data_IF_583371112882
#
_entry.id   IF_583371112882
#
_cell.length_a   1.000
_cell.length_b   1.000
_cell.length_c   1.000
_cell.angle_alpha   90.00
_cell.angle_beta   90.00
_cell.angle_gamma   90.00
#
_symmetry.space_group_name_H-M   'P 1'
#
loop_
_entity.id
_entity.type
_entity.pdbx_description
1 polymer ?
#
# COMPACT_ATOMS: atom_id res chain seq x y z
N UNK A 1 -7.15 -11.96 47.28
CA UNK A 1 -6.26 -11.34 46.37
C UNK A 1 -5.85 -12.59 45.15
N UNK A 2 -6.85 -12.10 44.15
CA UNK A 2 -6.77 -13.34 43.16
C UNK A 2 -6.23 -12.21 42.18
N UNK A 3 -5.31 -12.24 41.44
CA UNK A 3 -4.35 -11.80 40.20
C UNK A 3 -5.11 -12.35 39.28
N UNK A 4 -6.09 -11.63 38.54
CA UNK A 4 -6.51 -11.41 37.45
C UNK A 4 -5.21 -11.86 36.71
N UNK A 5 -4.92 -12.98 35.84
CA UNK A 5 -4.23 -13.15 35.05
C UNK A 5 -4.49 -12.96 33.87
N UNK A 6 -3.79 -11.12 33.07
CA UNK A 6 -4.48 -11.17 31.81
C UNK A 6 -4.82 -11.76 31.19
N UNK A 7 -5.80 -12.05 30.14
CA UNK A 7 -6.59 -13.05 29.28
C UNK A 7 -5.20 -12.99 28.40
N UNK A 8 -4.87 -14.22 28.05
CA UNK A 8 -3.59 -14.77 27.57
C UNK A 8 -3.86 -14.55 25.79
N UNK A 9 -3.25 -13.55 24.99
CA UNK A 9 -3.18 -13.51 23.72
C UNK A 9 -3.07 -14.73 23.09
N UNK A 10 -3.45 -15.26 22.63
CA UNK A 10 -3.41 -16.87 21.57
C UNK A 10 -3.22 -16.77 20.14
N UNK A 11 -2.42 -18.01 19.31
CA UNK A 11 -2.68 -17.43 18.28
C UNK A 11 -3.74 -17.26 17.26
N UNK A 12 -5.02 -18.16 17.78
CA UNK A 12 -6.61 -18.36 17.27
C UNK A 12 -7.19 -17.25 17.47
N UNK A 13 -6.54 -16.35 18.50
CA UNK A 13 -7.19 -14.75 18.19
C UNK A 13 -6.99 -13.97 17.32
N UNK A 14 -5.16 -14.16 17.10
CA UNK A 14 -4.99 -13.38 15.79
C UNK A 14 -5.67 -13.80 14.67
N UNK A 15 -5.55 -15.03 14.42
CA UNK A 15 -6.33 -15.92 13.15
C UNK A 15 -7.82 -15.45 12.51
N UNK A 16 -7.77 -15.00 13.75
CA UNK A 16 -9.47 -14.47 13.64
C UNK A 16 -9.55 -13.04 12.79
N UNK A 17 -8.52 -12.12 12.86
CA UNK A 17 -8.38 -10.78 13.00
C UNK A 17 -8.45 -10.91 10.93
N UNK A 18 -8.98 -9.91 10.24
CA UNK A 18 -8.66 -9.81 8.84
C UNK A 18 -7.75 -9.87 8.33
N UNK A 19 -7.31 -10.39 7.15
CA UNK A 19 -6.11 -10.33 6.80
C UNK A 19 -5.51 -11.68 7.72
N UNK A 20 -5.47 -12.10 8.30
CA UNK A 20 -4.56 -12.53 9.12
C UNK A 20 -4.09 -13.97 9.09
N UNK A 21 -5.40 -14.36 8.74
CA UNK A 21 -5.52 -15.73 7.84
C UNK A 21 -4.61 -16.17 6.75
N UNK A 22 -4.07 -15.57 6.47
CA UNK A 22 -2.67 -15.62 5.43
C UNK A 22 -1.73 -16.51 6.31
N UNK A 23 -1.52 -15.64 7.68
CA UNK A 23 -0.06 -16.33 8.50
C UNK A 23 -0.51 -17.45 8.74
N UNK A 24 0.58 -18.68 9.23
CA UNK A 24 0.46 -19.92 9.33
C UNK A 24 0.33 -19.79 10.86
N UNK A 25 -0.10 -21.12 11.50
CA UNK A 25 0.37 -21.10 13.28
C UNK A 25 1.51 -20.56 13.44
N UNK A 26 3.10 -20.87 13.04
CA UNK A 26 4.25 -20.69 13.31
C UNK A 26 4.78 -19.19 13.39
N UNK A 27 3.59 -18.38 12.29
CA UNK A 27 4.35 -17.09 11.62
C UNK A 27 3.02 -16.16 12.95
N UNK A 28 1.80 -16.64 13.50
CA UNK A 28 1.25 -16.11 14.50
C UNK A 28 2.04 -16.14 16.26
N UNK A 29 2.46 -17.43 16.55
CA UNK A 29 3.29 -17.91 17.44
C UNK A 29 4.31 -17.26 17.41
N UNK A 30 5.56 -17.13 16.25
CA UNK A 30 6.79 -15.78 16.09
C UNK A 30 5.92 -14.50 16.45
N UNK A 31 5.01 -14.28 16.05
CA UNK A 31 4.69 -12.71 16.35
C UNK A 31 3.91 -12.60 17.66
N UNK A 32 3.33 -13.74 18.68
CA UNK A 32 3.15 -13.31 19.83
C UNK A 32 4.16 -13.96 20.89
N UNK A 33 5.52 -14.45 20.33
CA UNK A 33 6.43 -14.51 20.88
C UNK A 33 7.58 -13.38 21.12
N UNK A 34 7.82 -12.80 19.92
CA UNK A 34 8.40 -11.16 19.80
C UNK A 34 7.71 -9.95 20.44
N UNK A 35 6.61 -10.88 19.84
CA UNK A 35 5.46 -8.95 20.52
C UNK A 35 5.47 -8.86 21.76
N UNK A 36 5.51 -7.68 21.87
CA UNK A 36 5.18 -6.83 23.58
C UNK A 36 3.65 -6.51 23.56
N UNK A 37 2.59 -7.43 24.52
CA UNK A 37 1.56 -6.52 24.88
C UNK A 37 1.77 -5.61 25.88
N UNK A 38 0.88 -4.69 25.36
CA UNK A 38 0.40 -3.26 26.65
C UNK A 38 -0.48 -3.03 26.24
N UNK A 39 -1.10 -2.40 27.98
CA UNK A 39 -2.06 -2.29 28.03
C UNK A 39 -2.13 -0.79 28.53
N UNK A 40 -3.25 0.59 27.28
CA UNK A 40 -3.23 1.95 27.20
C UNK A 40 -4.30 2.38 27.58
N UNK A 41 -4.19 3.62 28.14
CA UNK A 41 -5.42 4.04 28.59
C UNK A 41 -6.18 5.24 27.28
N UNK A 42 -6.99 5.99 27.49
CA UNK A 42 -7.33 7.18 26.57
C UNK A 42 -6.38 8.12 26.51
N UNK A 43 -5.89 8.99 25.62
CA UNK A 43 -4.57 9.93 25.33
C UNK A 43 -3.46 9.21 25.27
N UNK A 44 -3.44 8.26 25.35
CA UNK A 44 -1.84 7.24 25.03
C UNK A 44 -2.14 7.45 23.47
N UNK A 45 -0.84 8.03 22.83
CA UNK A 45 -0.41 8.01 21.67
C UNK A 45 0.34 6.73 21.52
N UNK A 46 0.25 6.39 20.09
CA UNK A 46 0.90 5.07 19.99
C UNK A 46 2.02 5.57 18.53
N UNK A 47 1.30 6.04 17.60
CA UNK A 47 2.33 6.75 16.38
C UNK A 47 1.89 8.40 16.57
N UNK A 48 2.74 9.00 16.17
CA UNK A 48 2.87 10.25 15.79
C UNK A 48 2.88 10.91 14.78
N UNK A 49 2.14 11.72 14.10
CA UNK A 49 2.40 12.07 12.71
C UNK A 49 3.42 13.30 13.06
N UNK A 50 3.95 13.18 11.85
CA UNK A 50 5.48 13.58 11.84
C UNK A 50 6.71 13.00 12.29
N UNK A 51 6.44 12.28 13.44
CA UNK A 51 8.05 11.26 14.30
C UNK A 51 8.19 9.94 13.54
N UNK A 52 8.99 9.74 13.89
CA UNK A 52 9.53 8.42 13.27
C UNK A 52 8.86 7.19 14.51
N UNK A 53 8.68 6.09 13.97
CA UNK A 53 7.81 5.21 14.47
C UNK A 53 8.74 3.61 14.45
N UNK A 54 9.43 3.08 15.44
CA UNK A 54 10.19 1.84 15.70
C UNK A 54 8.90 0.77 15.51
N UNK A 55 8.06 0.95 15.93
CA UNK A 55 7.13 -0.68 15.87
C UNK A 55 6.27 -0.86 15.64
N UNK A 56 5.58 -1.82 14.61
CA UNK A 56 4.36 -1.87 14.52
C UNK A 56 3.24 -2.23 15.88
N UNK A 57 1.94 -1.71 15.47
CA UNK A 57 0.95 -2.12 16.30
C UNK A 57 -0.09 -2.89 15.87
N UNK A 58 -0.33 -4.03 16.61
CA UNK A 58 -1.69 -4.40 16.21
C UNK A 58 -2.66 -4.41 17.49
N UNK A 59 -3.75 -3.87 17.29
CA UNK A 59 -5.18 -3.56 17.70
C UNK A 59 -5.78 -5.02 18.57
N UNK A 60 -5.66 -5.60 19.63
CA UNK A 60 -5.73 -6.31 20.40
C UNK A 60 -7.63 -6.54 20.74
N UNK A 61 -7.53 -5.46 21.68
CA UNK A 61 -8.96 -4.72 22.14
C UNK A 61 -8.83 -3.23 21.99
N UNK A 62 -10.14 -3.15 22.32
CA UNK A 62 -10.62 -1.57 22.51
C UNK A 62 -10.63 -0.70 21.25
N UNK A 63 -10.68 0.82 21.70
CA UNK A 63 -10.44 1.68 20.34
C UNK A 63 -9.39 2.76 20.45
N UNK A 64 -9.01 2.98 18.86
CA UNK A 64 -7.88 3.59 18.55
C UNK A 64 -8.73 5.12 17.64
N UNK A 65 -8.04 6.41 17.19
CA UNK A 65 -8.20 7.11 16.46
C UNK A 65 -7.37 7.41 15.71
N UNK A 66 -7.60 7.68 14.55
CA UNK A 66 -6.77 8.48 13.60
C UNK A 66 -7.17 9.47 13.51
N UNK A 67 -5.50 10.58 14.02
CA UNK A 67 -5.89 11.89 13.84
C UNK A 67 -5.10 12.36 12.64
N UNK A 68 -5.29 13.73 12.39
CA UNK A 68 -4.39 14.86 11.75
C UNK A 68 -4.61 16.07 12.10
N UNK A 69 -3.41 16.97 11.92
CA UNK A 69 -3.46 18.23 12.46
C UNK A 69 -3.87 18.71 11.72
N UNK A 70 -4.89 19.96 12.10
CA UNK A 70 -5.32 20.97 10.64
C UNK A 70 -4.58 22.43 11.27
N UNK A 71 -4.88 23.09 10.11
CA UNK A 71 -4.06 24.87 9.40
C UNK A 71 -4.72 25.55 11.00
N UNK A 72 -5.55 24.69 11.80
CA UNK A 72 -6.30 25.92 12.90
C UNK A 72 -5.22 25.42 14.08
N UNK A 73 -4.54 24.83 14.06
CA UNK A 73 -3.84 24.03 15.19
C UNK A 73 -4.65 22.78 16.01
N UNK A 74 -5.77 22.77 15.40
CA UNK A 74 -6.68 21.47 16.21
C UNK A 74 -6.71 19.77 15.45
N UNK A 75 -6.84 18.94 15.97
CA UNK A 75 -6.87 17.61 15.28
C UNK A 75 -8.02 17.43 14.61
N UNK A 76 -8.13 16.68 13.86
CA UNK A 76 -9.24 16.01 12.72
C UNK A 76 -9.28 14.81 13.01
N UNK A 77 -10.15 13.79 13.62
CA UNK A 77 -10.94 12.60 13.70
C UNK A 77 -10.95 12.28 12.10
N UNK A 78 -10.14 11.16 11.51
CA UNK A 78 -10.14 10.74 10.13
C UNK A 78 -11.16 9.64 10.07
N UNK A 79 -10.94 8.66 11.20
CA UNK A 79 -11.19 6.96 11.27
C UNK A 79 -10.77 6.60 12.86
N UNK A 80 -11.81 5.54 12.97
CA UNK A 80 -11.75 4.55 14.30
C UNK A 80 -10.99 3.53 13.82
N UNK A 81 -10.05 3.17 14.98
CA UNK A 81 -9.91 1.58 14.59
C UNK A 81 -10.08 0.75 15.78
N UNK A 82 -10.33 -0.76 15.36
CA UNK A 82 -10.58 -1.81 16.23
C UNK A 82 -9.71 -2.79 16.66
N UNK A 83 -9.83 -3.64 17.53
CA UNK A 83 -9.25 -5.05 17.34
C UNK A 83 -9.26 -5.47 15.80
N UNK A 84 -8.07 -5.86 15.59
CA UNK A 84 -7.49 -6.83 14.27
C UNK A 84 -6.54 -5.78 13.27
N UNK A 85 -7.22 -4.09 13.70
CA UNK A 85 -5.96 -3.24 12.86
C UNK A 85 -4.55 -3.50 13.18
N UNK A 86 -3.91 -3.43 11.81
CA UNK A 86 -2.49 -3.59 11.69
C UNK A 86 -2.18 -1.52 11.71
N UNK A 87 -0.98 -1.58 12.48
CA UNK A 87 -0.66 0.30 12.21
C UNK A 87 0.97 0.62 11.86
N UNK A 88 1.09 1.64 11.98
CA UNK A 88 2.87 1.32 11.26
C UNK A 88 3.55 1.20 9.74
N UNK A 89 2.58 -0.07 9.22
CA UNK A 89 3.08 -0.56 7.91
C UNK A 89 3.00 0.55 7.42
N UNK A 90 2.66 1.34 6.86
CA UNK A 90 2.62 2.66 6.15
C UNK A 90 4.46 2.98 5.73
N UNK A 91 4.71 3.71 7.10
CA UNK A 91 5.86 4.16 7.53
C UNK A 91 7.20 2.87 7.44
N UNK A 92 6.55 1.22 7.77
CA UNK A 92 7.25 0.21 7.47
C UNK A 92 7.75 0.27 6.16
N UNK A 93 6.62 0.40 5.22
CA UNK A 93 7.28 -0.06 3.89
C UNK A 93 7.45 0.84 2.75
N UNK A 94 7.55 2.21 3.09
CA UNK A 94 8.19 3.11 2.61
C UNK A 94 8.91 4.34 3.25
N UNK A 95 9.41 3.49 4.29
CA UNK A 95 10.55 4.94 5.06
C UNK A 95 10.08 5.89 5.16
N UNK A 96 8.88 6.52 4.91
CA UNK A 96 8.24 8.20 5.39
C UNK A 96 7.87 8.08 6.58
N UNK A 97 7.45 9.31 7.43
CA UNK A 97 7.35 9.30 8.71
C UNK A 97 5.42 9.34 8.65
N UNK A 98 5.28 9.09 9.29
CA UNK A 98 3.90 8.74 9.97
C UNK A 98 2.65 10.14 9.22
N UNK A 99 2.15 9.65 8.33
CA UNK A 99 0.94 11.34 7.97
C UNK A 99 0.12 11.17 9.00
N UNK A 100 -0.28 10.55 9.88
CA UNK A 100 -1.49 10.76 10.82
C UNK A 100 -0.95 10.59 12.34
N UNK A 101 -1.34 11.01 12.95
CA UNK A 101 -1.46 10.31 15.05
C UNK A 101 -2.25 9.02 15.08
N UNK A 102 -1.97 8.25 15.88
CA UNK A 102 -3.08 7.46 16.22
C UNK A 102 -2.95 7.22 17.74
N UNK A 103 -4.35 7.57 18.29
CA UNK A 103 -4.57 8.16 19.86
C UNK A 103 -5.18 6.77 20.30
N UNK A 104 -5.23 6.57 21.50
CA UNK A 104 -5.77 5.45 22.34
C UNK A 104 -7.76 6.37 22.74
N UNK A 105 -8.50 5.92 22.29
CA UNK A 105 -9.82 6.94 22.44
C UNK A 105 -10.30 5.85 23.97
N UNK A 106 -10.23 4.68 24.32
CA UNK A 106 -10.93 3.69 25.19
C UNK A 106 -9.83 2.75 25.46
N UNK A 107 -10.15 2.21 26.77
CA UNK A 107 -9.04 1.30 27.78
C UNK A 107 -8.75 0.15 26.59
N UNK A 108 -7.99 -0.07 25.92
CA UNK A 108 -7.40 -0.66 25.06
C UNK A 108 -6.58 -1.82 25.04
N UNK A 109 -6.14 -2.81 24.51
CA UNK A 109 -4.85 -3.40 24.38
C UNK A 109 -4.15 -3.75 22.76
N UNK A 110 -2.73 -3.61 22.66
CA UNK A 110 -2.17 -3.64 21.40
C UNK A 110 -1.15 -4.40 21.45
N UNK A 111 -0.27 -5.36 20.62
CA UNK A 111 1.11 -5.62 20.54
C UNK A 111 1.60 -5.19 19.95
N UNK A 112 2.83 -4.74 20.52
CA UNK A 112 3.90 -3.95 19.71
C UNK A 112 4.90 -4.72 19.22
N UNK A 113 5.36 -4.74 17.90
CA UNK A 113 6.55 -5.32 17.09
C UNK A 113 7.60 -4.12 16.51
N UNK A 114 8.20 -4.58 17.31
CA UNK A 114 9.93 -4.09 16.87
C UNK A 114 10.37 -3.92 15.32
N UNK A 115 10.47 -3.31 14.46
CA UNK A 115 10.76 -2.63 13.29
C UNK A 115 11.77 -3.63 12.90
N UNK A 116 13.02 -3.54 14.12
CA UNK A 116 14.27 -4.21 13.74
C UNK A 116 14.03 -5.89 14.04
N UNK A 117 13.54 -6.32 14.65
CA UNK A 117 12.94 -7.89 14.89
C UNK A 117 12.04 -8.47 13.66
N UNK A 118 11.07 -7.44 13.22
CA UNK A 118 10.30 -7.68 12.00
C UNK A 118 11.56 -7.89 11.26
N UNK A 119 12.17 -6.90 10.61
CA UNK A 119 13.34 -6.81 9.33
C UNK A 119 14.08 -8.12 9.51
N UNK A 120 14.67 -8.34 10.79
CA UNK A 120 15.84 -9.45 10.34
C UNK A 120 14.91 -10.99 10.38
N UNK A 121 13.64 -11.21 11.01
CA UNK A 121 12.76 -11.89 10.27
C UNK A 121 12.52 -12.48 8.70
N UNK A 122 12.11 -11.34 7.77
CA UNK A 122 11.46 -11.14 6.92
C UNK A 122 12.83 -11.12 6.08
N UNK A 123 13.90 -10.99 6.97
CA UNK A 123 15.54 -11.61 5.59
C UNK A 123 15.74 -13.10 5.78
N UNK A 124 15.28 -13.15 7.24
CA UNK A 124 15.89 -14.44 7.39
C UNK A 124 14.83 -15.73 7.08
N UNK A 125 13.68 -15.27 6.53
CA UNK A 125 12.36 -16.12 6.54
C UNK A 125 11.72 -15.66 5.40
N UNK A 126 12.08 -16.05 4.14
CA UNK A 126 11.32 -15.97 2.81
C UNK A 126 9.26 -16.48 2.97
N UNK A 127 9.86 -17.41 3.48
CA UNK A 127 8.00 -17.81 3.50
C UNK A 127 7.70 -16.90 4.30
N UNK A 128 7.82 -16.41 5.78
CA UNK A 128 7.40 -15.52 6.42
C UNK A 128 7.33 -14.20 6.16
N UNK A 129 8.29 -13.51 5.07
CA UNK A 129 8.01 -12.93 4.54
C UNK A 129 6.65 -12.68 3.16
N UNK A 130 6.80 -13.75 2.47
CA UNK A 130 5.85 -13.81 1.58
C UNK A 130 4.67 -13.54 2.17
N UNK A 131 3.95 -14.22 3.74
CA UNK A 131 2.80 -14.33 4.10
C UNK A 131 2.60 -12.87 4.55
N UNK A 132 3.56 -12.34 5.05
CA UNK A 132 3.58 -11.11 5.47
C UNK A 132 2.93 -9.68 4.68
N UNK A 133 4.21 -9.71 3.71
CA UNK A 133 3.48 -9.12 2.85
C UNK A 133 2.06 -9.04 1.87
N UNK A 134 1.96 -10.35 2.17
CA UNK A 134 1.01 -10.78 1.41
C UNK A 134 -0.47 -10.15 2.09
N UNK A 135 -0.74 -10.40 3.61
CA UNK A 135 -0.61 -9.34 4.20
C UNK A 135 -1.16 -8.02 4.32
N UNK A 136 0.11 -7.31 4.14
CA UNK A 136 0.15 -5.74 4.07
C UNK A 136 -0.73 -5.33 2.47
N UNK A 137 -0.34 -6.09 1.45
CA UNK A 137 -0.62 -6.02 0.17
C UNK A 137 -2.47 -5.91 0.52
N UNK A 138 -2.72 -6.91 0.74
CA UNK A 138 -4.31 -7.65 1.36
C UNK A 138 -5.12 -5.94 2.12
N UNK A 139 -4.41 -5.74 3.06
CA UNK A 139 -4.74 -4.81 3.95
C UNK A 139 -4.80 -3.36 3.31
N UNK A 140 -4.01 -3.23 2.26
CA UNK A 140 -3.53 -1.82 1.76
C UNK A 140 -4.37 -1.73 0.68
N UNK A 141 -4.61 -2.69 -0.07
CA UNK A 141 -5.71 -2.88 -1.33
C UNK A 141 -7.38 -2.55 -0.76
N UNK A 142 -7.63 -3.89 0.38
CA UNK A 142 -8.82 -3.17 0.83
C UNK A 142 -9.07 -1.80 1.94
N UNK A 143 -8.04 -1.16 1.95
CA UNK A 143 -8.50 0.31 2.77
C UNK A 143 -8.34 1.28 1.70
N UNK A 144 -7.89 1.33 0.33
CA UNK A 144 -7.71 2.20 -0.79
C UNK A 144 -8.87 1.57 -1.75
N UNK A 145 -9.58 0.74 -1.18
CA UNK A 145 -11.20 0.47 -2.03
C UNK A 145 -12.21 1.06 -0.88
N UNK A 146 -11.94 1.13 0.26
CA UNK A 146 -13.22 1.64 1.81
C UNK A 146 -13.40 3.24 1.05
N UNK A 147 -11.64 3.71 0.13
CA UNK A 147 -11.80 5.39 0.08
C UNK A 147 -12.76 5.68 -1.61
N UNK A 148 -12.33 4.51 -2.20
CA UNK A 148 -13.09 4.66 -3.61
C UNK A 148 -14.66 4.77 -3.12
N UNK A 149 -15.09 4.33 -2.04
CA UNK A 149 -16.33 4.78 -1.92
C UNK A 149 -16.93 5.62 -1.56
N UNK A 150 -15.89 6.59 -0.98
CA UNK A 150 -15.97 8.12 -0.49
C UNK A 150 -15.36 9.05 -1.15
N UNK A 151 -14.74 8.85 -1.96
CA UNK A 151 -14.36 10.04 -3.29
C UNK A 151 -15.64 10.39 -4.27
N UNK A 152 -16.77 9.68 -3.51
CA UNK A 152 -18.16 10.48 -4.40
C UNK A 152 -18.71 11.89 -3.35
N UNK A 153 -18.34 11.86 -2.64
CA UNK A 153 -18.70 13.09 -1.91
C UNK A 153 -18.32 14.48 -1.67
N UNK A 154 -16.69 14.29 -2.12
CA UNK A 154 -15.78 15.38 -2.38
C UNK A 154 -15.49 15.57 -3.82
N UNK A 155 -15.45 16.59 -4.07
CA UNK A 155 -14.43 17.49 -5.19
C UNK A 155 -13.20 16.98 -5.64
N UNK A 156 -13.45 16.26 -6.65
CA UNK A 156 -11.64 15.10 -7.44
C UNK A 156 -11.02 16.86 -7.37
N UNK A 157 -10.27 16.43 -6.68
CA UNK A 157 -8.80 17.53 -6.82
C UNK A 157 -7.94 16.94 -8.05
N UNK A 158 -7.12 18.06 -9.02
CA UNK A 158 -6.48 17.29 -9.79
C UNK A 158 -5.99 16.34 -9.94
N UNK A 159 -6.01 15.92 -11.26
CA UNK A 159 -5.27 14.50 -11.71
C UNK A 159 -3.93 14.66 -11.84
N UNK A 160 -2.81 15.15 -11.13
CA UNK A 160 -1.37 14.96 -11.13
C UNK A 160 -1.38 13.56 -11.15
N UNK A 161 -0.27 13.08 -11.95
CA UNK A 161 0.24 11.40 -12.18
C UNK A 161 1.08 11.43 -10.82
N UNK A 162 0.95 10.42 -10.29
CA UNK A 162 1.49 10.05 -8.94
C UNK A 162 3.11 10.43 -9.43
N UNK A 163 3.68 11.01 -8.59
CA UNK A 163 4.70 11.39 -8.75
C UNK A 163 6.14 10.50 -8.38
N UNK A 164 5.46 8.88 -8.45
CA UNK A 164 6.61 7.91 -7.81
C UNK A 164 5.91 6.97 -8.89
N UNK A 165 6.91 7.21 -9.57
CA UNK A 165 6.69 5.84 -10.84
C UNK A 165 7.63 4.88 -10.90
N UNK A 166 7.75 3.87 -11.50
CA UNK A 166 8.92 2.67 -11.06
C UNK A 166 8.79 1.70 -10.07
N UNK A 167 7.99 2.13 -8.64
CA UNK A 167 8.56 1.29 -7.54
C UNK A 167 8.18 0.11 -7.63
N UNK A 168 7.80 -0.71 -8.29
CA UNK A 168 7.87 -1.63 -8.59
C UNK A 168 8.83 -2.40 -8.91
N UNK A 169 9.47 -1.56 -9.69
CA UNK A 169 11.55 -2.16 -10.56
C UNK A 169 12.02 -1.94 -9.20
N UNK A 170 12.11 -0.74 -8.13
CA UNK A 170 13.19 -0.60 -7.23
C UNK A 170 12.91 -1.89 -6.20
N UNK A 171 11.94 -2.73 -6.13
CA UNK A 171 11.79 -4.14 -5.71
C UNK A 171 12.16 -5.04 -6.19
N UNK A 172 11.57 -5.44 -7.18
CA UNK A 172 12.08 -6.43 -7.82
C UNK A 172 13.14 -6.74 -8.49
N UNK A 173 13.99 -7.76 -8.66
CA UNK A 173 15.34 -7.84 -8.99
C UNK A 173 15.18 -8.33 -10.55
N UNK A 174 16.49 -7.91 -10.79
CA UNK A 174 16.68 -8.43 -12.24
C UNK A 174 15.97 -9.66 -12.71
N UNK A 175 16.02 -11.13 -12.07
CA UNK A 175 15.57 -12.44 -12.57
C UNK A 175 14.00 -12.36 -12.41
N UNK A 176 13.27 -11.40 -11.78
CA UNK A 176 11.90 -11.28 -11.44
C UNK A 176 11.87 -10.32 -12.73
N UNK A 177 12.48 -9.63 -13.09
CA UNK A 177 12.15 -8.31 -14.27
C UNK A 177 12.27 -9.25 -15.92
N UNK A 178 13.17 -9.93 -16.06
CA UNK A 178 13.47 -11.50 -17.03
C UNK A 178 12.06 -12.47 -17.22
N UNK A 179 11.91 -12.49 -15.89
CA UNK A 179 10.49 -13.46 -15.93
C UNK A 179 9.16 -13.06 -16.43
N UNK A 180 9.30 -12.00 -15.81
CA UNK A 180 7.88 -10.48 -16.55
C UNK A 180 7.73 -10.52 -18.11
N UNK A 181 9.04 -10.87 -18.63
CA UNK A 181 9.27 -9.90 -20.12
C UNK A 181 9.05 -11.24 -20.47
N UNK A 182 9.48 -12.43 -20.29
CA UNK A 182 9.03 -13.88 -20.81
C UNK A 182 7.72 -14.48 -20.77
N UNK A 183 7.00 -14.06 -19.83
CA UNK A 183 5.78 -14.51 -19.63
C UNK A 183 4.81 -13.51 -20.01
N UNK A 184 4.96 -11.97 -19.81
CA UNK A 184 4.17 -10.87 -20.45
C UNK A 184 3.77 -10.74 -21.90
N UNK A 185 3.05 -10.57 -22.32
CA UNK A 185 2.13 -10.23 -23.35
C UNK A 185 2.45 -8.68 -23.66
N UNK A 186 3.11 -8.21 -24.41
CA UNK A 186 2.88 -6.75 -24.73
C UNK A 186 1.57 -6.53 -26.04
N UNK A 187 1.14 -5.17 -25.92
CA UNK A 187 -0.30 -5.23 -26.09
C UNK A 187 -0.02 -3.59 -26.21
N UNK A 188 -0.39 -3.40 -27.82
CA UNK A 188 -0.68 -1.90 -28.32
C UNK A 188 -2.29 -1.50 -28.16
N UNK A 189 -2.27 -0.91 -27.21
CA UNK A 189 -4.07 -0.43 -27.54
C UNK A 189 -4.07 0.90 -27.86
N UNK A 190 -5.10 1.29 -28.43
CA UNK A 190 -5.70 2.52 -29.09
C UNK A 190 -6.90 3.20 -28.18
N UNK A 191 -6.86 4.61 -28.37
CA UNK A 191 -7.71 5.15 -27.26
C UNK A 191 -9.07 4.60 -27.44
N UNK A 192 -9.97 5.71 -25.86
CA UNK A 192 -10.96 4.74 -25.54
C UNK A 192 -11.45 3.22 -25.44
N UNK A 193 -10.09 2.67 -25.74
CA UNK A 193 -10.14 0.54 -25.32
C UNK A 193 -10.54 0.98 -23.85
N UNK A 194 -11.57 0.36 -23.33
CA UNK A 194 -11.70 0.14 -21.87
C UNK A 194 -10.71 -1.40 -21.81
N UNK A 195 -9.48 -1.04 -20.75
CA UNK A 195 -9.03 -1.79 -20.56
C UNK A 195 -9.17 -2.92 -19.27
N UNK A 196 -9.72 -2.31 -18.21
CA UNK A 196 -10.48 -2.41 -16.96
C UNK A 196 -11.60 -2.28 -16.83
N UNK A 197 -12.39 -3.43 -16.85
CA UNK A 197 -14.07 -2.38 -15.98
C UNK A 197 -14.73 -2.87 -14.62
N UNK A 198 -14.26 -1.92 -14.24
CA UNK A 198 -15.42 -1.61 -12.51
C UNK A 198 -16.30 -2.64 -12.24
N UNK A 199 -16.35 -3.70 -11.82
CA UNK A 199 -17.26 -4.52 -11.16
C UNK A 199 -16.95 -5.38 -11.70
N UNK A 200 -16.05 -5.95 -12.82
CA UNK A 200 -15.26 -7.03 -13.58
C UNK A 200 -14.37 -7.41 -13.24
N UNK A 201 -14.14 -8.82 -13.36
CA UNK A 201 -12.80 -9.50 -13.17
C UNK A 201 -12.01 -8.90 -13.98
N UNK A 202 -10.29 -9.00 -13.74
CA UNK A 202 -9.25 -8.35 -14.09
C UNK A 202 -8.45 -9.49 -14.45
N UNK A 203 -8.28 -9.76 -16.07
CA UNK A 203 -7.54 -11.23 -16.20
C UNK A 203 -6.01 -11.37 -16.02
N UNK A 204 -5.26 -9.92 -16.05
CA UNK A 204 -3.74 -9.52 -15.93
C UNK A 204 -3.88 -8.29 -15.13
N UNK A 205 -2.30 -8.45 -14.49
CA UNK A 205 -1.80 -7.39 -14.03
C UNK A 205 -0.94 -6.51 -15.02
N UNK A 206 -1.31 -5.16 -15.22
CA UNK A 206 -0.84 -4.55 -16.34
C UNK A 206 0.47 -4.02 -15.93
N UNK A 207 1.52 -3.60 -16.59
CA UNK A 207 2.49 -2.45 -16.87
C UNK A 207 2.39 -1.53 -17.84
N UNK A 208 2.01 0.03 -17.40
CA UNK A 208 2.27 0.47 -18.55
C UNK A 208 3.54 1.03 -19.01
N UNK A 209 4.12 0.21 -20.35
CA UNK A 209 5.21 0.92 -20.77
C UNK A 209 5.62 2.60 -21.49
N UNK A 210 4.43 2.81 -21.99
CA UNK A 210 4.17 3.90 -23.02
C UNK A 210 3.05 4.76 -23.49
N UNK A 211 2.69 5.68 -23.35
CA UNK A 211 1.06 6.39 -23.10
C UNK A 211 0.62 6.63 -21.71
N UNK A 212 -0.61 6.69 -22.02
CA UNK A 212 -1.80 7.69 -20.69
C UNK A 212 -2.88 6.51 -20.64
N UNK A 213 -3.36 6.51 -19.83
CA UNK A 213 -4.95 5.56 -18.69
C UNK A 213 -5.54 6.54 -17.90
N UNK A 214 -6.71 7.05 -18.08
CA UNK A 214 -7.59 7.62 -17.57
C UNK A 214 -8.46 6.11 -16.53
N UNK A 215 -8.50 6.63 -14.73
CA UNK A 215 -8.67 5.82 -14.16
C UNK A 215 -10.24 6.66 -13.81
N UNK A 216 -11.70 6.26 -14.25
CA UNK A 216 -12.66 6.37 -13.95
C UNK A 216 -13.35 5.87 -12.71
N UNK A 217 -14.64 6.24 -11.67
CA UNK A 217 -15.16 5.84 -10.89
C UNK A 217 -17.06 5.92 -11.89
N UNK A 218 -17.43 4.89 -11.99
CA UNK A 218 -18.49 4.75 -11.90
C UNK A 218 -19.61 4.38 -10.94
N UNK A 219 -20.79 5.39 -11.14
CA UNK A 219 -21.40 6.05 -9.56
C UNK A 219 -22.99 5.80 -10.19
N UNK A 220 -23.54 5.07 -9.47
CA UNK A 220 -25.14 4.68 -10.09
C UNK A 220 -25.65 5.60 -8.87
N UNK A 221 -26.72 6.77 -8.93
CA UNK A 221 -27.66 7.38 -8.46
C UNK A 221 -28.77 7.82 -8.86
N UNK A 222 -29.95 7.36 -7.97
CA UNK A 222 -31.17 7.20 -8.39
C UNK A 222 -31.11 6.76 -10.09
N UNK A 223 -30.83 5.53 -10.19
CA UNK A 223 -30.59 4.65 -11.15
C UNK A 223 -30.02 5.08 -13.32
N UNK A 224 -29.65 6.49 -12.59
CA UNK A 224 -28.72 6.84 -13.69
C UNK A 224 -27.17 6.88 -13.23
N UNK A 225 -26.31 6.02 -14.22
CA UNK A 225 -24.94 6.12 -14.20
C UNK A 225 -24.37 7.16 -14.86
N UNK A 226 -23.45 8.03 -13.86
CA UNK A 226 -22.21 8.46 -13.94
C UNK A 226 -20.76 8.03 -14.08
N UNK A 227 -19.99 8.39 -15.29
CA UNK A 227 -18.88 8.17 -14.79
C UNK A 227 -17.77 9.33 -14.03
N UNK A 228 -17.06 9.30 -13.56
CA UNK A 228 -16.43 10.11 -12.86
C UNK A 228 -14.53 10.03 -12.92
N UNK A 229 -13.98 10.70 -13.83
CA UNK A 229 -12.14 10.65 -13.89
C UNK A 229 -11.55 11.15 -12.40
N UNK A 230 -10.80 10.36 -11.86
CA UNK A 230 -10.20 10.52 -10.75
C UNK A 230 -8.98 10.29 -10.44
N UNK A 231 -8.07 9.76 -11.42
CA UNK A 231 -6.61 9.80 -11.87
C UNK A 231 -6.48 9.21 -13.67
N UNK A 232 -5.04 10.14 -13.48
CA UNK A 232 -4.41 9.30 -14.71
C UNK A 232 -3.01 8.93 -14.40
N UNK A 233 -3.07 7.31 -15.44
CA UNK A 233 -1.81 6.37 -14.96
C UNK A 233 -0.66 6.85 -16.01
N UNK A 234 0.12 7.15 -15.75
CA UNK A 234 1.31 7.39 -16.54
C UNK A 234 2.49 5.66 -16.93
N UNK A 235 3.28 5.97 -18.15
CA UNK A 235 4.63 5.07 -18.03
C UNK A 235 4.99 4.79 -16.80
N UNK A 236 5.16 3.60 -16.71
CA UNK A 236 5.95 3.05 -14.99
C UNK A 236 5.19 2.43 -14.25
N UNK A 237 3.90 3.13 -14.47
CA UNK A 237 2.63 2.30 -13.51
C UNK A 237 2.51 0.77 -13.59
N UNK A 238 2.00 0.50 -12.53
CA UNK A 238 1.05 -0.82 -12.57
C UNK A 238 -0.34 -0.72 -12.01
N UNK A 239 -1.53 -1.66 -12.82
CA UNK A 239 -3.21 -1.54 -13.05
C UNK A 239 -3.44 -3.15 -12.39
N UNK A 240 -4.28 -2.89 -12.33
CA UNK A 240 -5.00 -4.29 -12.06
C UNK A 240 -4.69 -5.25 -10.61
N UNK A 241 -3.54 -4.82 -10.20
CA UNK A 241 -2.63 -4.74 -8.96
C UNK A 241 -3.60 -5.04 -7.71
N UNK A 242 -4.83 -4.78 -7.44
CA UNK A 242 -5.58 -4.68 -6.02
C UNK A 242 -6.37 -5.90 -6.42
N UNK A 243 -6.91 -6.00 -7.29
CA UNK A 243 -7.87 -6.73 -8.16
C UNK A 243 -6.95 -8.42 -8.25
N UNK A 244 -5.70 -8.39 -8.42
CA UNK A 244 -5.18 -9.42 -8.26
C UNK A 244 -4.58 -10.28 -7.06
N UNK A 245 -4.33 -8.95 -6.09
CA UNK A 245 -3.98 -9.58 -4.60
C UNK A 245 -5.15 -10.10 -3.84
N UNK A 246 -6.47 -9.35 -3.86
CA UNK A 246 -7.46 -9.92 -3.23
C UNK A 246 -8.50 -11.08 -3.94
N UNK A 247 -7.93 -11.19 -5.35
CA UNK A 247 -9.32 -12.10 -6.83
C UNK A 247 -10.05 -11.30 -6.18
N UNK A 248 -9.90 -10.45 -6.59
CA UNK A 248 -11.34 -9.40 -6.84
C UNK A 248 -11.98 -8.86 -7.92
N UNK A 249 -13.05 -8.00 -7.85
CA UNK A 249 -13.44 -7.02 -9.28
C UNK A 249 -12.57 -5.85 -9.31
N UNK A 250 -12.38 -5.12 -10.24
CA UNK A 250 -11.79 -4.12 -10.79
C UNK A 250 -12.69 -2.88 -9.52
N UNK A 251 -12.13 -2.36 -8.53
CA UNK A 251 -11.92 -1.18 -7.86
C UNK A 251 -12.67 0.23 -9.03
N UNK A 252 -12.49 0.34 -10.33
CA UNK A 252 -12.29 1.65 -11.34
C UNK A 252 -12.00 1.35 -12.74
N UNK A 253 -12.94 1.85 -13.64
CA UNK A 253 -12.61 1.51 -15.03
C UNK A 253 -11.75 2.33 -15.35
N UNK A 254 -10.54 1.92 -16.02
CA UNK A 254 -9.25 2.01 -16.84
C UNK A 254 -9.57 1.70 -18.35
N UNK A 255 -9.60 2.95 -18.43
CA UNK A 255 -9.73 3.74 -19.90
C UNK A 255 -8.11 4.32 -21.51
N UNK A 256 -8.45 3.56 -22.51
CA UNK A 256 -6.90 4.65 -22.58
C UNK A 256 -6.91 5.16 -23.30
N UNK A 257 -6.50 6.56 -22.89
CA UNK A 257 -6.37 8.37 -23.08
C UNK A 257 -5.63 8.17 -24.34
N UNK A 258 -4.38 8.19 -24.53
CA UNK A 258 -3.41 7.78 -25.73
C UNK A 258 -3.33 6.83 -26.02
N UNK A 259 -2.76 6.14 -27.79
CA UNK A 259 -2.00 4.92 -27.99
C UNK A 259 -0.91 4.62 -26.72
N UNK A 260 -1.22 3.33 -26.00
CA UNK A 260 -0.83 3.04 -25.09
C UNK A 260 0.20 1.64 -25.59
N UNK A 261 0.72 1.43 -24.58
CA UNK A 261 1.79 0.01 -24.92
C UNK A 261 2.25 -0.26 -23.36
N UNK A 262 1.47 -1.86 -23.45
CA UNK A 262 1.45 -2.76 -21.87
C UNK A 262 2.05 -3.59 -21.89
N UNK A 263 2.79 -3.84 -20.63
CA UNK A 263 3.18 -5.54 -20.71
C UNK A 263 2.06 -5.79 -19.43
N UNK A 264 1.10 -7.17 -20.27
CA UNK A 264 -0.23 -7.56 -19.62
C UNK A 264 0.56 -8.99 -19.04
N UNK A 265 0.45 -9.18 -17.59
CA UNK A 265 0.62 -10.11 -17.14
C UNK A 265 0.02 -11.24 -16.81
N UNK A 266 -0.53 -12.43 -16.78
CA UNK A 266 -1.60 -13.02 -16.86
C UNK A 266 -1.82 -13.35 -15.32
N UNK A 267 -2.92 -13.11 -14.99
CA UNK A 267 -2.94 -13.68 -13.53
C UNK A 267 -2.79 -15.37 -13.37
N UNK A 268 -3.18 -16.22 -14.34
CA UNK A 268 -3.05 -17.33 -13.80
C UNK A 268 -1.30 -17.98 -14.08
N UNK A 269 -0.53 -16.93 -14.71
CA UNK A 269 0.88 -17.10 -14.71
C UNK A 269 1.36 -17.05 -13.30
N UNK A 270 0.78 -15.23 -13.05
CA UNK A 270 1.75 -14.88 -11.99
C UNK A 270 1.42 -15.75 -10.87
N UNK A 271 0.00 -15.76 -10.36
CA UNK A 271 -0.43 -16.92 -9.56
C UNK A 271 0.60 -18.47 -9.09
N UNK A 272 0.55 -18.94 -10.54
CA UNK A 272 1.45 -20.14 -10.69
C UNK A 272 2.82 -19.74 -9.52
N UNK A 273 3.62 -19.03 -10.36
CA UNK A 273 4.73 -18.47 -10.15
C UNK A 273 5.01 -17.55 -8.47
N UNK A 274 3.88 -17.10 -7.90
CA UNK A 274 3.98 -16.59 -6.46
C UNK A 274 3.49 -17.95 -5.77
N UNK A 275 3.03 -18.91 -6.11
CA UNK A 275 2.85 -20.23 -5.26
C UNK A 275 4.64 -21.17 -5.51
N UNK A 276 5.14 -21.09 -6.96
CA UNK A 276 6.48 -21.89 -6.99
C UNK A 276 7.51 -21.27 -6.25
N UNK A 277 7.68 -19.58 -6.34
CA UNK A 277 8.72 -19.31 -5.82
C UNK A 277 8.41 -18.28 -5.25
N UNK A 278 8.98 -18.60 -3.59
CA UNK A 278 8.52 -18.16 -2.37
C UNK A 278 9.26 -16.55 -2.49
N UNK A 279 10.69 -16.93 -3.32
CA UNK A 279 11.96 -15.49 -3.12
C UNK A 279 10.78 -14.56 -3.83
N UNK A 280 10.29 -14.62 -5.05
CA UNK A 280 9.59 -13.89 -5.70
C UNK A 280 8.40 -13.15 -5.05
N UNK A 281 7.57 -14.22 -4.67
CA UNK A 281 6.85 -13.62 -3.74
C UNK A 281 6.64 -12.88 -2.79
N UNK A 282 7.60 -13.03 -2.50
CA UNK A 282 8.40 -11.76 -1.35
C UNK A 282 8.34 -10.65 -1.81
N UNK A 283 9.30 -10.19 -2.21
CA UNK A 283 9.10 -9.41 -3.30
C UNK A 283 8.22 -8.27 -4.09
N UNK A 284 7.37 -9.61 -5.27
CA UNK A 284 6.53 -8.96 -5.72
C UNK A 284 5.23 -8.24 -4.83
N UNK A 285 4.94 -9.11 -3.34
CA UNK A 285 3.98 -8.75 -2.40
C UNK A 285 4.33 -7.15 -1.88
N UNK A 286 5.84 -7.80 -1.49
CA UNK A 286 6.34 -6.27 -0.54
C UNK A 286 6.23 -5.04 -1.88
N UNK A 287 6.21 -5.59 -3.31
CA UNK A 287 6.21 -4.03 -4.42
C UNK A 287 4.65 -3.89 -4.68
N UNK A 288 4.05 -4.68 -4.63
CA UNK A 288 2.40 -4.20 -4.27
C UNK A 288 1.80 -3.84 -2.84
N UNK A 289 2.82 -3.82 -1.78
CA UNK A 289 2.43 -3.22 -0.74
C UNK A 289 2.94 -1.67 -0.65
N UNK A 290 4.25 -1.60 -1.04
CA UNK A 290 4.81 -0.48 -1.55
C UNK A 290 3.72 0.80 -2.57
N UNK A 291 3.27 0.06 -3.08
CA UNK A 291 3.16 0.69 -4.41
C UNK A 291 1.32 1.17 -3.53
N UNK A 292 0.92 0.48 -3.06
CA UNK A 292 -0.80 0.48 -2.11
C UNK A 292 -0.47 1.54 -1.15
N UNK A 293 0.40 1.41 -0.35
CA UNK A 293 1.28 2.70 0.52
C UNK A 293 0.99 4.09 -0.11
N UNK A 294 1.58 3.90 -0.94
CA UNK A 294 2.02 5.21 -1.75
C UNK A 294 0.63 5.90 -2.15
N UNK A 295 0.05 5.04 -3.08
CA UNK A 295 -0.92 5.60 -3.47
C UNK A 295 -2.28 5.97 -2.10
N UNK A 296 -2.10 5.19 -1.13
CA UNK A 296 -2.75 5.46 0.24
C UNK A 296 -2.38 6.81 0.82
N UNK A 297 -1.30 6.76 0.66
CA UNK A 297 -0.68 8.35 1.60
C UNK A 297 -1.15 9.53 0.12
N UNK A 298 -0.77 9.63 -0.89
CA UNK A 298 -1.09 10.19 -1.59
C UNK A 298 -2.90 11.31 -1.85
N UNK A 299 -3.89 9.74 -1.39
CA UNK A 299 -5.18 10.12 -1.47
C UNK A 299 -5.05 10.94 -0.20
N UNK A 300 -4.54 10.10 0.71
CA UNK A 300 -5.44 11.26 2.26
C UNK A 300 -4.34 12.73 2.55
N UNK A 301 -3.42 13.04 1.84
CA UNK A 301 -2.34 14.17 1.65
C UNK A 301 -3.41 15.43 0.40
N UNK A 302 -3.80 14.25 -0.14
CA UNK A 302 -4.90 15.83 -1.56
C UNK A 302 -6.09 16.08 -0.76
N UNK A 303 -6.37 15.35 0.49
CA UNK A 303 -7.66 16.03 1.31
C UNK A 303 -7.45 17.17 1.91
N UNK A 304 -6.20 17.92 1.88
CA UNK A 304 -6.21 18.69 2.88
C UNK A 304 -5.80 17.87 4.24
N UNK A 305 -5.79 16.42 4.34
CA UNK A 305 -5.01 16.20 5.65
C UNK A 305 -4.07 15.82 5.90
N UNK A 306 -3.38 16.74 5.54
CA UNK A 306 -1.74 16.67 6.09
C UNK A 306 -1.66 18.42 5.77
N UNK A 307 -1.21 19.17 7.12
CA UNK A 307 -0.56 20.21 7.38
C UNK A 307 0.49 20.25 6.50
N UNK A 308 1.70 19.28 7.14
CA UNK A 308 3.17 19.14 6.69
C UNK A 308 3.25 18.99 4.66
N UNK A 309 2.12 18.61 4.18
CA UNK A 309 2.18 18.54 2.61
C UNK A 309 2.55 20.27 1.95
N UNK A 310 2.28 21.27 3.02
CA UNK A 310 2.30 22.53 2.50
C UNK A 310 3.67 23.15 2.91
N UNK A 311 4.12 22.69 4.30
CA UNK A 311 5.46 22.65 4.46
C UNK A 311 6.44 22.41 4.24
N UNK A 312 6.18 20.78 3.69
CA UNK A 312 7.28 20.20 2.86
C UNK A 312 7.23 20.60 1.74
N UNK A 313 6.17 21.28 0.97
CA UNK A 313 6.40 21.40 -0.29
C UNK A 313 7.44 22.75 -0.49
N UNK A 314 6.62 23.80 0.56
CA UNK A 314 7.53 25.08 0.84
C UNK A 314 8.98 24.95 1.27
N UNK A 315 9.54 23.98 1.84
CA UNK A 315 10.84 23.32 2.32
C UNK A 315 11.89 22.61 0.69
N UNK A 316 10.80 22.06 0.79
CA UNK A 316 11.45 21.52 -1.21
C UNK A 316 11.23 22.12 -2.45
N UNK A 317 10.79 23.38 -2.17
CA UNK A 317 10.97 24.76 -3.18
C UNK A 317 12.01 25.65 -2.95
N UNK A 318 12.05 26.07 -1.59
CA UNK A 318 13.20 27.01 -0.75
C UNK A 318 14.52 25.71 -0.99
N UNK A 319 14.73 24.75 -0.15
CA UNK A 319 15.73 23.46 -0.45
C UNK A 319 16.45 23.46 -1.22
N UNK A 320 15.97 24.13 -3.19
CA UNK A 320 16.51 23.41 -3.82
C UNK A 320 18.36 24.53 -3.83
N UNK A 321 18.62 24.93 -2.90
CA UNK A 321 19.90 25.60 -2.70
C UNK A 321 20.87 24.83 -1.27
N UNK A 322 20.12 24.17 -0.81
CA UNK A 322 20.93 23.58 0.56
C UNK A 322 21.20 22.09 0.31
N UNK A 323 22.25 21.85 -0.42
CA UNK A 323 23.06 20.45 -0.07
C UNK A 323 22.93 19.50 1.05
N UNK A 324 22.24 18.98 0.92
CA UNK A 324 21.94 17.84 2.48
C UNK A 324 21.22 16.96 1.90
N UNK A 325 22.22 15.74 1.42
CA UNK A 325 22.25 14.54 1.35
C UNK A 325 20.42 13.84 1.21
N UNK A 326 20.24 13.82 0.31
CA UNK A 326 18.99 12.13 0.07
C UNK A 326 19.90 11.49 0.44
N UNK A 327 19.56 10.49 0.90
CA UNK A 327 20.03 8.83 1.15
C UNK A 327 20.32 8.24 -0.24
N UNK A 328 21.72 8.00 0.18
CA UNK A 328 22.24 7.20 -1.12
C UNK A 328 21.82 6.27 -1.51
N UNK A 329 21.26 5.37 -0.54
CA UNK A 329 20.42 4.23 -0.91
C UNK A 329 18.83 4.59 -1.36
N UNK A 330 18.08 5.42 -1.60
CA UNK A 330 17.23 5.93 -2.25
C UNK A 330 17.39 6.39 -3.57
N UNK A 331 18.59 7.32 -4.00
CA UNK A 331 19.13 7.80 -5.20
C UNK A 331 19.46 6.47 -5.86
N UNK A 332 19.89 5.62 -5.41
CA UNK A 332 20.85 4.46 -5.84
C UNK A 332 19.09 3.54 -6.38
N UNK A 333 18.48 2.99 -5.63
CA UNK A 333 17.08 2.05 -5.78
C UNK A 333 16.21 2.78 -7.17
N UNK A 334 16.19 4.40 -6.93
CA UNK A 334 15.64 4.98 -7.92
C UNK A 334 16.28 5.17 -9.73
N UNK A 335 17.57 4.86 -9.60
CA UNK A 335 18.38 4.45 -10.77
C UNK A 335 18.42 3.19 -11.41
N UNK A 336 18.32 2.11 -10.11
CA UNK A 336 18.25 0.68 -10.69
C UNK A 336 16.67 0.67 -10.76
N UNK A 337 16.04 1.02 -10.61
CA UNK A 337 14.54 0.82 -10.68
C UNK A 337 14.38 1.23 -12.63
N UNK A 338 14.59 2.63 -12.85
CA UNK A 338 15.43 3.32 -14.00
C UNK A 338 15.36 2.15 -15.23
N UNK A 339 16.58 1.87 -15.02
CA UNK A 339 17.56 0.62 -15.57
C UNK A 339 16.73 -0.20 -16.31
N UNK A 340 16.09 -0.84 -15.18
CA UNK A 340 15.34 -2.17 -15.14
C UNK A 340 14.24 -2.17 -16.24
N UNK A 341 13.72 -0.89 -16.18
CA UNK A 341 12.39 -0.83 -16.46
C UNK A 341 13.02 -0.25 -18.71
N UNK A 342 13.46 0.54 -18.29
CA UNK A 342 14.25 0.45 -19.92
C UNK A 342 14.76 -0.88 -20.71
N UNK A 343 15.41 -1.36 -19.58
CA UNK A 343 15.66 -2.89 -19.92
C UNK A 343 14.72 -3.60 -20.86
N UNK A 344 13.52 -3.69 -19.73
CA UNK A 344 12.34 -4.25 -20.14
C UNK A 344 11.87 -4.07 -21.60
N UNK A 345 11.71 -2.36 -21.46
CA UNK A 345 11.45 -1.68 -22.99
C UNK A 345 11.98 -2.01 -24.01
N UNK A 346 13.48 -2.03 -24.17
CA UNK A 346 14.40 -2.64 -25.41
C UNK A 346 14.04 -4.29 -25.06
N UNK A 347 14.13 -4.70 -24.39
CA UNK A 347 13.82 -6.32 -24.81
C UNK A 347 12.09 -6.62 -25.13
N UNK A 348 11.16 -5.84 -25.36
CA UNK A 348 9.62 -6.22 -25.89
C UNK A 348 9.75 -5.38 -26.67
N UNK A 349 10.33 -4.39 -27.29
CA UNK A 349 10.53 -3.92 -28.72
C UNK A 349 10.65 -4.59 -29.64
#
# INVERSE_FOLDING_TARGET
MLFMKTPQIVPETLAQFPFFSILNQRDLEWILHEGTPEKCQPGRVLIQEGHPVESLYLSISGTLAVTVSRQDGGEQELKRLFAGELMGEMSFLDNHLPSATIKVVEDSQVLSLSKTTLVRKLETDGDFASRFYHLLSLKLSDQLRGLSGLLTENQALPSEPLRKVLLVFAVLNDSDIAWMIAHGVPEKVIPNTVLIQQGKPVPAVYILLEGTLGIYISLTKNGITTEKEVAKSIKGEILGEMSFVEIGTASATVKVVENAWLLALPQSQLAAKLEEDRAFASRFYRAIAVVLSNRWRDRLMRRGFATLANDLTSMLSEEIDAEDELDFDVLEGTAIAGTRFDWMIRQLR
#
